data_IF_612014214002
#
_entry.id   IF_612014214002
#
_cell.length_a   1.000
_cell.length_b   1.000
_cell.length_c   1.000
_cell.angle_alpha   90.00
_cell.angle_beta   90.00
_cell.angle_gamma   90.00
#
_symmetry.space_group_name_H-M   'P 1'
#
loop_
_entity.id
_entity.type
_entity.pdbx_description
1 polymer ?
#
# COMPACT_ATOMS: atom_id res chain seq x y z
N UNK A 1 17.40 17.76 5.60
CA UNK A 1 16.87 16.34 5.44
C UNK A 1 15.42 15.82 6.01
N UNK A 2 14.30 15.53 5.42
CA UNK A 2 12.94 15.85 5.37
C UNK A 2 12.78 14.96 6.77
N UNK A 3 11.99 15.60 7.85
CA UNK A 3 11.91 14.68 8.68
C UNK A 3 10.08 13.91 8.50
N UNK A 4 9.69 13.93 7.46
CA UNK A 4 8.25 13.25 7.41
C UNK A 4 7.94 13.68 5.37
N UNK A 5 8.38 12.31 4.87
CA UNK A 5 7.96 12.45 3.67
C UNK A 5 6.30 11.08 3.37
N UNK A 6 5.26 11.59 2.36
CA UNK A 6 4.22 10.93 2.45
C UNK A 6 4.37 10.86 0.65
N UNK A 7 4.37 9.44 0.11
CA UNK A 7 4.52 9.02 -1.31
C UNK A 7 3.05 8.38 -1.42
N UNK A 8 2.46 8.88 -2.42
CA UNK A 8 1.21 8.27 -2.93
C UNK A 8 1.10 8.16 -4.20
N UNK A 9 -0.07 6.44 -4.62
CA UNK A 9 0.26 6.35 -6.12
C UNK A 9 -1.66 6.04 -6.03
N UNK A 10 -1.76 6.73 -6.95
CA UNK A 10 -3.01 6.96 -7.34
C UNK A 10 -3.63 5.72 -8.44
N UNK A 11 -4.49 4.87 -8.21
CA UNK A 11 -5.00 3.48 -8.81
C UNK A 11 -6.73 3.78 -9.34
N UNK A 12 -6.26 4.03 -11.09
CA UNK A 12 -7.42 4.47 -11.76
C UNK A 12 -8.30 3.22 -12.01
N UNK A 13 -9.05 3.20 -12.30
CA UNK A 13 -9.96 2.07 -13.31
C UNK A 13 -9.86 0.64 -12.63
N UNK A 14 -9.53 0.50 -11.55
CA UNK A 14 -9.95 -0.88 -10.97
C UNK A 14 -10.92 -0.88 -10.01
N UNK A 15 -11.79 -2.12 -9.84
CA UNK A 15 -12.78 -2.45 -10.04
C UNK A 15 -12.60 -2.31 -8.08
N UNK A 16 -13.59 -2.23 -7.21
CA UNK A 16 -13.73 -1.95 -5.94
C UNK A 16 -13.48 -3.31 -4.90
N UNK A 17 -14.46 -4.24 -5.90
CA UNK A 17 -14.36 -5.38 -4.97
C UNK A 17 -12.52 -6.19 -5.46
N UNK A 18 -11.63 -5.82 -6.34
CA UNK A 18 -11.09 -6.35 -6.58
C UNK A 18 -9.47 -5.74 -5.80
N UNK A 19 -9.36 -4.29 -5.87
CA UNK A 19 -8.62 -3.32 -5.29
C UNK A 19 -8.36 -3.79 -3.93
N UNK A 20 -9.84 -4.05 -3.35
CA UNK A 20 -10.19 -3.92 -1.76
C UNK A 20 -9.53 -5.58 -1.24
N UNK A 21 -8.81 -6.46 -2.14
CA UNK A 21 -8.38 -7.42 -1.80
C UNK A 21 -7.19 -7.52 -1.52
N UNK A 22 -6.67 -6.58 -1.63
CA UNK A 22 -5.04 -6.66 -1.42
C UNK A 22 -4.63 -6.50 -0.06
N UNK A 23 -3.22 -6.37 -0.05
CA UNK A 23 -2.58 -5.84 1.84
C UNK A 23 -1.55 -5.94 1.55
N UNK A 24 -0.57 -4.94 2.21
CA UNK A 24 0.87 -5.42 2.74
C UNK A 24 0.72 -6.00 3.77
N UNK A 25 1.59 -7.41 3.35
CA UNK A 25 1.60 -8.77 3.90
C UNK A 25 2.92 -8.88 4.99
N UNK A 26 3.36 -7.83 5.50
CA UNK A 26 4.20 -7.50 6.51
C UNK A 26 3.99 -7.79 7.50
N UNK A 27 4.48 -8.59 8.79
CA UNK A 27 3.66 -8.86 10.09
C UNK A 27 3.77 -7.22 10.41
N UNK A 28 2.58 -6.35 10.27
CA UNK A 28 2.12 -5.17 10.72
C UNK A 28 1.13 -5.04 11.21
N UNK A 29 0.70 -4.13 12.17
CA UNK A 29 -0.89 -3.87 12.37
C UNK A 29 -1.74 -4.12 11.33
N UNK A 30 -2.95 -4.41 11.13
CA UNK A 30 -3.83 -3.99 9.89
C UNK A 30 -5.02 -3.33 10.97
N UNK A 31 -5.76 -2.35 10.42
CA UNK A 31 -7.03 -1.77 10.25
C UNK A 31 -7.74 -0.81 9.90
N UNK A 32 -9.01 -1.80 9.12
CA UNK A 32 -9.53 -1.42 8.20
C UNK A 32 -10.73 -0.52 9.02
N UNK A 33 -11.44 0.12 8.13
CA UNK A 33 -12.58 1.14 8.08
C UNK A 33 -13.31 1.16 7.12
N UNK A 34 -14.66 0.20 7.32
CA UNK A 34 -15.66 0.24 6.66
C UNK A 34 -16.64 1.71 6.79
N UNK A 35 -17.42 1.91 5.31
CA UNK A 35 -18.83 2.95 5.20
C UNK A 35 -19.60 1.77 6.02
N UNK A 36 -20.54 2.77 6.12
CA UNK A 36 -22.15 2.53 6.43
C UNK A 36 -22.33 0.90 5.48
N UNK A 37 -21.86 1.11 4.29
CA UNK A 37 -22.51 0.08 3.79
C UNK A 37 -21.83 -0.94 3.66
N UNK A 38 -20.92 -1.31 4.76
CA UNK A 38 -19.86 -2.14 4.77
C UNK A 38 -18.59 -2.10 3.73
N UNK A 39 -18.73 -1.64 2.87
CA UNK A 39 -17.53 -1.56 2.20
C UNK A 39 -16.70 -1.14 2.65
N UNK A 40 -15.49 -1.55 2.34
CA UNK A 40 -13.83 -1.11 2.49
C UNK A 40 -13.43 0.43 2.32
N UNK A 41 -13.49 1.44 3.26
CA UNK A 41 -13.22 3.05 2.64
C UNK A 41 -11.59 3.20 2.67
N UNK A 42 -10.96 2.48 4.01
CA UNK A 42 -9.99 2.74 4.08
C UNK A 42 -8.96 1.75 4.95
N UNK A 43 -7.88 1.38 4.82
CA UNK A 43 -6.96 0.03 5.44
C UNK A 43 -5.80 1.40 5.89
N UNK A 44 -5.18 0.79 7.12
CA UNK A 44 -3.96 1.20 7.67
C UNK A 44 -3.10 -0.38 7.84
N UNK A 45 -1.97 -0.07 7.48
CA UNK A 45 -1.09 -0.89 7.50
C UNK A 45 0.06 -0.58 8.70
N UNK A 46 0.23 -0.56 10.23
CA UNK A 46 1.59 0.16 11.22
C UNK A 46 0.42 1.32 11.40
N UNK A 47 0.92 1.18 12.69
CA UNK A 47 0.65 2.59 13.68
C UNK A 47 1.11 4.15 13.02
N UNK A 48 -0.21 4.72 13.35
CA UNK A 48 0.38 6.26 13.20
C UNK A 48 1.43 7.01 13.01
N UNK A 49 2.14 6.43 14.50
CA UNK A 49 3.10 6.85 15.02
C UNK A 49 4.46 6.19 14.58
N UNK A 50 4.77 5.01 14.11
CA UNK A 50 5.36 4.58 13.70
C UNK A 50 6.38 5.38 12.08
N UNK A 51 7.89 4.91 12.43
CA UNK A 51 8.67 5.76 11.00
C UNK A 51 7.85 5.46 9.51
N UNK A 52 7.36 4.62 9.44
CA UNK A 52 6.74 3.99 8.17
C UNK A 52 5.03 3.37 8.38
N UNK A 53 4.01 3.84 7.61
CA UNK A 53 2.58 3.78 8.02
C UNK A 53 2.56 3.48 6.58
N UNK A 54 1.76 2.56 5.88
CA UNK A 54 1.04 2.66 4.72
C UNK A 54 -0.80 2.85 4.82
N UNK A 55 -1.23 3.54 4.22
CA UNK A 55 -2.35 3.26 3.68
C UNK A 55 -3.02 3.63 2.41
N UNK A 56 -4.22 2.61 2.61
CA UNK A 56 -4.98 2.31 1.05
C UNK A 56 -6.32 2.96 1.46
N UNK A 57 -6.92 3.53 0.68
CA UNK A 57 -8.12 4.39 1.00
C UNK A 57 -8.71 4.77 -0.92
N UNK A 58 -10.32 4.78 -0.63
CA UNK A 58 -11.09 5.08 -1.77
C UNK A 58 -11.46 6.65 -1.70
N UNK A 59 -10.07 7.40 -2.99
CA UNK A 59 -9.99 8.98 -3.00
C UNK A 59 -10.78 9.39 -3.57
N UNK A 60 -11.66 8.77 -4.52
CA UNK A 60 -13.17 9.19 -4.59
C UNK A 60 -13.68 9.11 -3.82
N UNK A 61 -14.24 8.67 -2.86
CA UNK A 61 -15.09 8.86 -2.49
C UNK A 61 -14.65 9.90 -1.05
N UNK A 62 -13.36 10.15 -0.57
CA UNK A 62 -12.68 10.79 0.10
C UNK A 62 -12.92 12.09 -0.57
N UNK A 63 -12.80 12.61 -1.86
CA UNK A 63 -12.43 13.92 -2.67
C UNK A 63 -14.11 14.23 -2.75
N UNK A 64 -15.14 13.32 -2.96
CA UNK A 64 -16.53 13.61 -2.84
C UNK A 64 -17.16 13.91 -1.45
N UNK A 65 -16.22 13.59 -0.34
CA UNK A 65 -16.95 14.05 0.72
C UNK A 65 -16.30 15.34 1.26
N UNK A 66 -15.10 15.96 0.57
CA UNK A 66 -14.84 17.45 0.62
C UNK A 66 -15.24 17.98 -0.06
N UNK A 67 -15.78 17.88 -0.87
CA UNK A 67 -17.16 18.46 -2.18
C UNK A 67 -16.03 18.53 -2.98
N UNK A 68 -15.12 17.83 -3.21
CA UNK A 68 -14.64 17.97 -4.62
C UNK A 68 -14.77 17.92 -5.76
N UNK A 69 -15.34 18.37 -7.17
CA UNK A 69 -15.25 17.34 -7.97
C UNK A 69 -14.42 16.86 -8.53
N UNK A 70 -14.97 15.65 -8.53
CA UNK A 70 -13.81 14.54 -9.27
C UNK A 70 -15.00 14.18 -11.04
N UNK A 71 -13.95 14.29 -11.78
CA UNK A 71 -14.09 13.93 -13.11
C UNK A 71 -15.02 12.87 -13.24
N UNK A 72 -15.95 12.68 -14.37
CA UNK A 72 -17.16 11.63 -14.55
C UNK A 72 -16.92 10.23 -14.87
N UNK A 73 -15.19 10.58 -15.81
CA UNK A 73 -14.51 9.06 -16.25
C UNK A 73 -14.21 8.39 -15.64
N UNK A 74 -14.21 9.54 -13.90
CA UNK A 74 -13.32 8.25 -13.11
C UNK A 74 -13.92 7.64 -12.15
N UNK A 75 -14.48 6.33 -12.56
CA UNK A 75 -15.55 5.20 -12.03
C UNK A 75 -14.60 4.89 -10.67
N UNK A 76 -13.39 4.88 -10.94
CA UNK A 76 -13.12 4.00 -9.44
C UNK A 76 -11.88 4.85 -8.91
N UNK A 77 -11.05 5.01 -7.92
CA UNK A 77 -10.05 6.34 -7.58
C UNK A 77 -9.38 5.40 -6.02
N UNK A 78 -8.47 4.44 -6.37
CA UNK A 78 -7.78 4.19 -4.87
C UNK A 78 -6.49 5.06 -4.37
N UNK A 79 -6.11 4.85 -3.70
CA UNK A 79 -4.90 5.53 -3.40
C UNK A 79 -3.84 4.85 -2.32
N UNK A 80 -2.74 3.98 -2.74
CA UNK A 80 -2.35 3.58 -1.75
C UNK A 80 -0.86 4.72 -1.55
N UNK A 81 -0.93 5.13 0.33
CA UNK A 81 0.29 6.19 0.25
C UNK A 81 1.23 5.57 1.66
N UNK A 82 2.24 6.05 1.25
CA UNK A 82 3.49 5.75 2.38
C UNK A 82 4.01 6.87 2.98
N UNK A 83 3.31 6.59 4.51
CA UNK A 83 3.95 7.95 5.27
C UNK A 83 4.93 7.75 5.97
N UNK A 84 6.08 8.44 6.07
CA UNK A 84 7.47 7.81 6.03
C UNK A 84 7.65 8.94 6.99
N UNK A 85 8.34 8.84 8.07
CA UNK A 85 9.02 9.80 9.10
C UNK A 85 10.30 9.60 9.59
N UNK A 86 11.48 10.54 9.98
CA UNK A 86 12.31 10.48 10.54
C UNK A 86 13.55 9.70 9.59
N UNK A 87 14.64 8.66 9.56
CA UNK A 87 15.30 8.56 8.81
C UNK A 87 14.59 7.64 7.45
N UNK A 88 13.36 6.69 7.45
CA UNK A 88 12.65 6.17 6.43
C UNK A 88 11.92 7.52 5.54
N UNK A 89 12.29 8.79 6.26
CA UNK A 89 11.68 9.77 5.06
C UNK A 89 13.64 9.84 4.23
N UNK A 90 14.50 9.96 4.51
CA UNK A 90 15.64 10.19 3.96
C UNK A 90 15.73 8.99 3.11
N UNK A 91 15.37 7.26 3.63
CA UNK A 91 15.59 6.12 3.00
C UNK A 91 14.19 5.96 1.80
N UNK A 92 13.24 7.16 1.73
CA UNK A 92 12.19 7.19 0.96
C UNK A 92 11.81 6.17 -0.16
N UNK A 93 12.83 6.21 -1.11
CA UNK A 93 12.73 5.71 -2.70
C UNK A 93 13.19 3.86 -2.16
N UNK A 94 13.71 3.11 -0.87
CA UNK A 94 13.77 1.61 -0.86
C UNK A 94 12.38 1.74 -0.07
N UNK A 95 11.98 2.42 0.87
CA UNK A 95 10.70 1.97 1.77
C UNK A 95 9.86 2.03 0.72
N UNK A 96 9.70 2.73 -0.07
CA UNK A 96 8.65 2.71 -1.32
C UNK A 96 8.11 1.39 -2.09
N UNK A 97 9.76 1.03 -2.37
CA UNK A 97 9.80 -0.63 -2.92
C UNK A 97 9.48 -1.68 -1.76
N UNK A 98 10.13 -1.09 -0.97
CA UNK A 98 9.71 -2.81 0.02
C UNK A 98 8.04 -2.74 0.57
N UNK A 99 7.54 -1.37 0.53
CA UNK A 99 5.78 -1.28 0.56
C UNK A 99 5.55 -1.65 -0.83
N UNK A 100 5.45 -1.69 -2.04
CA UNK A 100 5.10 -2.21 -2.99
C UNK A 100 5.35 -3.87 -3.35
N UNK A 101 6.79 -4.44 -2.46
CA UNK A 101 7.56 -5.45 -2.81
C UNK A 101 6.20 -6.44 -1.98
N UNK A 102 5.56 -5.77 -0.94
CA UNK A 102 4.91 -6.15 0.04
C UNK A 102 3.72 -6.39 0.07
N UNK A 103 3.05 -5.38 -1.06
CA UNK A 103 1.56 -5.69 -1.67
C UNK A 103 1.17 -6.24 -2.73
N UNK A 104 0.11 -7.33 -2.29
CA UNK A 104 -0.28 -8.70 -2.61
C UNK A 104 -1.68 -8.55 -2.55
N UNK A 105 -2.33 -9.64 -3.43
CA UNK A 105 -3.49 -10.17 -3.60
C UNK A 105 -3.62 -11.94 -3.16
N UNK A 106 -4.58 -12.62 -2.98
CA UNK A 106 -4.44 -13.61 -2.91
C UNK A 106 -5.12 -14.18 -4.31
N UNK A 107 -5.72 -13.61 -4.88
CA UNK A 107 -6.29 -13.90 -6.21
C UNK A 107 -5.96 -14.21 -7.30
N UNK A 108 -3.97 -13.87 -6.97
CA UNK A 108 -3.12 -14.39 -8.48
C UNK A 108 -2.45 -15.72 -7.76
N UNK A 109 -2.49 -16.22 -6.62
CA UNK A 109 -1.83 -17.27 -6.02
C UNK A 109 -1.63 -18.27 -7.23
N UNK A 110 -0.59 -19.06 -7.63
CA UNK A 110 -0.28 -19.51 -8.62
C UNK A 110 -0.82 -21.11 -8.12
N UNK A 111 -0.94 -21.80 -9.16
CA UNK A 111 -1.55 -22.89 -9.36
C UNK A 111 -0.97 -23.93 -8.42
N UNK A 112 -0.13 -23.94 -8.62
CA UNK A 112 1.22 -25.06 -7.99
C UNK A 112 1.01 -24.57 -6.60
N UNK A 113 0.34 -23.89 -5.73
CA UNK A 113 0.33 -23.68 -4.35
C UNK A 113 -0.72 -24.49 -3.43
N UNK A 114 -0.39 -25.23 -2.77
CA UNK A 114 -1.10 -26.40 -2.00
C UNK A 114 -2.44 -25.92 -2.02
N UNK A 115 -3.57 -26.86 -2.16
CA UNK A 115 -5.08 -26.54 -2.24
C UNK A 115 -5.62 -25.35 -0.67
N UNK A 116 -5.14 -26.67 0.02
CA UNK A 116 -4.92 -26.13 1.76
C UNK A 116 -4.80 -24.87 2.06
N UNK A 117 -3.54 -24.35 1.55
CA UNK A 117 -2.51 -23.00 1.70
C UNK A 117 -3.45 -21.66 0.82
N UNK A 118 -3.96 -22.58 0.04
CA UNK A 118 -4.71 -21.48 -1.15
C UNK A 118 -6.08 -20.94 -0.11
N UNK A 119 -6.50 -21.77 0.06
CA UNK A 119 -7.95 -21.94 0.70
C UNK A 119 -7.62 -21.33 2.19
N UNK A 120 -7.11 -21.59 3.14
CA UNK A 120 -6.40 -21.14 4.65
C UNK A 120 -5.91 -19.51 3.93
N UNK A 121 -5.44 -19.06 3.05
CA UNK A 121 -5.17 -17.57 2.59
C UNK A 121 -6.22 -16.80 2.36
N UNK A 122 -7.09 -17.29 1.78
CA UNK A 122 -8.38 -16.46 1.03
C UNK A 122 -9.13 -16.34 2.36
N UNK A 123 -9.49 -17.37 3.12
CA UNK A 123 -10.06 -17.18 4.59
C UNK A 123 -9.44 -15.97 5.52
N UNK A 124 -8.00 -15.95 5.41
CA UNK A 124 -7.38 -15.10 6.17
C UNK A 124 -7.50 -13.95 5.85
N UNK A 125 -7.72 -13.87 4.43
CA UNK A 125 -7.48 -12.52 3.87
C UNK A 125 -9.08 -11.82 4.02
N UNK A 126 -10.14 -12.48 4.10
CA UNK A 126 -11.57 -12.29 4.27
C UNK A 126 -11.73 -11.82 5.80
N UNK A 127 -11.36 -12.81 6.45
CA UNK A 127 -11.31 -12.31 8.00
C UNK A 127 -9.67 -12.30 8.78
N UNK A 128 -9.43 -11.23 8.53
CA UNK A 128 -8.08 -10.52 8.90
C UNK A 128 -7.63 -11.14 10.99
N UNK A 129 -8.51 -11.06 11.64
CA UNK A 129 -8.39 -11.76 12.85
C UNK A 129 -8.13 -13.29 13.02
N UNK A 130 -8.02 -13.80 12.05
CA UNK A 130 -7.82 -15.60 12.19
C UNK A 130 -6.22 -15.52 11.92
N UNK A 131 -5.45 -14.65 11.34
CA UNK A 131 -4.19 -14.33 11.80
C UNK A 131 -3.61 -14.96 13.29
N UNK A 132 -4.48 -14.80 14.09
CA UNK A 132 -4.36 -14.05 15.59
C UNK A 132 -3.92 -15.80 16.02
N UNK A 133 -4.84 -16.77 15.26
CA UNK A 133 -4.78 -17.68 15.81
C UNK A 133 -4.31 -18.83 15.77
N UNK A 134 -3.34 -18.44 14.42
CA UNK A 134 -2.75 -19.78 13.51
C UNK A 134 -0.90 -19.41 14.35
N UNK A 135 -0.26 -21.00 13.99
CA UNK A 135 1.22 -20.93 14.25
C UNK A 135 1.98 -19.85 13.96
N UNK A 136 2.91 -19.25 14.68
CA UNK A 136 4.13 -18.69 14.22
C UNK A 136 4.29 -18.39 12.42
N UNK A 137 5.27 -19.98 13.00
CA UNK A 137 5.93 -20.66 11.66
C UNK A 137 5.02 -20.56 10.06
N UNK A 138 3.53 -20.75 10.62
CA UNK A 138 2.55 -20.81 9.53
C UNK A 138 2.66 -19.38 8.81
N UNK A 139 2.36 -18.42 9.99
CA UNK A 139 2.64 -17.00 9.72
C UNK A 139 2.99 -16.11 8.40
N UNK A 140 4.56 -16.80 8.90
CA UNK A 140 5.80 -16.73 8.62
C UNK A 140 5.51 -16.91 6.92
N UNK A 141 5.46 -18.88 6.99
CA UNK A 141 5.13 -19.11 5.57
C UNK A 141 3.97 -18.54 4.47
N UNK A 142 3.03 -18.89 4.98
CA UNK A 142 1.82 -17.99 4.18
C UNK A 142 2.39 -16.64 3.83
N UNK A 143 2.72 -15.49 4.72
CA UNK A 143 3.27 -14.23 3.81
C UNK A 143 4.49 -14.30 3.07
N UNK A 144 5.15 -15.47 3.17
CA UNK A 144 6.47 -15.73 2.18
C UNK A 144 5.58 -16.21 1.16
N UNK A 145 4.60 -16.91 0.70
CA UNK A 145 4.49 -17.07 -0.23
C UNK A 145 3.26 -16.11 -1.35
N UNK A 146 2.33 -15.24 -0.33
CA UNK A 146 2.18 -14.03 -0.70
C UNK A 146 2.99 -13.14 -1.20
N UNK A 147 3.87 -12.99 -0.58
CA UNK A 147 5.09 -12.27 -1.12
C UNK A 147 6.28 -12.20 -2.38
N UNK A 148 6.43 -13.82 -2.22
CA UNK A 148 6.50 -14.45 -3.97
C UNK A 148 5.33 -13.77 -4.90
N UNK A 149 4.04 -13.77 -4.69
CA UNK A 149 3.24 -13.94 -5.79
C UNK A 149 3.11 -12.49 -5.75
N UNK A 150 3.39 -11.46 -4.81
CA UNK A 150 3.11 -10.30 -5.23
C UNK A 150 4.17 -9.58 -6.29
N UNK A 151 5.61 -10.28 -6.85
CA UNK A 151 6.55 -10.55 -7.77
C UNK A 151 5.52 -10.74 -9.56
N UNK A 152 4.76 -11.91 -9.38
CA UNK A 152 4.07 -11.84 -10.81
C UNK A 152 2.52 -11.09 -10.77
N UNK A 153 1.99 -10.30 -10.03
CA UNK A 153 0.93 -9.46 -9.60
C UNK A 153 1.05 -8.00 -10.94
N UNK A 154 0.00 -8.51 -11.59
CA UNK A 154 0.10 -7.34 -12.58
C UNK A 154 -0.21 -5.51 -12.31
N UNK A 155 -1.33 -5.27 -11.36
CA UNK A 155 -1.47 -4.33 -10.82
C UNK A 155 0.13 -3.75 -9.99
N UNK A 156 0.53 -4.84 -9.29
CA UNK A 156 2.01 -4.46 -8.30
C UNK A 156 2.91 -4.03 -8.89
N UNK A 157 3.42 -4.80 -10.07
CA UNK A 157 4.26 -4.63 -11.00
C UNK A 157 4.14 -3.54 -12.04
N UNK A 158 2.88 -2.69 -12.51
CA UNK A 158 2.74 -1.52 -13.16
C UNK A 158 2.95 -0.53 -11.49
N UNK A 159 2.50 -0.48 -10.76
CA UNK A 159 3.06 0.39 -9.63
C UNK A 159 4.42 0.72 -9.08
N UNK A 160 5.25 -0.42 -9.23
CA UNK A 160 6.81 -0.79 -8.96
C UNK A 160 7.17 0.11 -10.36
N UNK A 161 6.70 -0.32 -11.49
CA UNK A 161 7.39 0.55 -12.71
C UNK A 161 6.98 1.75 -13.11
N UNK A 162 5.90 1.77 -12.35
CA UNK A 162 5.10 3.79 -12.44
C UNK A 162 6.57 4.74 -11.61
N UNK A 163 6.00 3.80 -10.31
CA UNK A 163 7.33 4.20 -9.15
C UNK A 163 8.98 4.93 -9.82
N UNK A 164 9.57 3.70 -10.20
CA UNK A 164 10.84 3.73 -11.30
C UNK A 164 10.95 4.63 -12.24
N UNK A 165 9.76 4.84 -13.17
CA UNK A 165 9.80 6.29 -13.70
C UNK A 165 10.13 7.24 -13.18
N UNK A 166 9.32 7.28 -12.14
CA UNK A 166 9.06 8.74 -11.60
C UNK A 166 10.08 9.16 -10.22
N UNK A 167 10.90 8.01 -9.95
CA UNK A 167 11.50 8.11 -8.60
C UNK A 167 12.88 9.77 -9.00
N UNK A 168 13.31 9.33 -10.35
CA UNK A 168 14.50 10.35 -10.62
C UNK A 168 13.96 11.97 -10.61
N UNK A 169 12.74 12.23 -10.96
CA UNK A 169 11.95 12.93 -11.11
C UNK A 169 11.67 14.14 -9.89
N UNK A 170 11.14 12.73 -9.07
CA UNK A 170 10.59 12.98 -7.18
C UNK A 170 12.03 13.29 -6.80
N UNK A 171 13.13 12.43 -6.96
CA UNK A 171 14.06 12.99 -6.10
C UNK A 171 14.72 14.48 -7.20
N UNK A 172 14.70 14.67 -8.27
CA UNK A 172 15.04 16.26 -8.42
C UNK A 172 14.33 17.01 -8.21
N UNK A 173 12.72 16.91 -7.60
CA UNK A 173 11.81 17.85 -7.00
C UNK A 173 12.48 18.33 -5.88
N UNK A 174 12.77 16.96 -4.90
CA UNK A 174 13.04 16.92 -3.50
C UNK A 174 14.41 17.55 -2.83
N UNK A 175 15.14 17.30 -3.97
CA UNK A 175 16.33 17.83 -3.96
C UNK A 175 16.58 19.14 -3.94
N UNK A 176 15.76 20.04 -5.07
CA UNK A 176 15.60 21.30 -5.41
C UNK A 176 15.02 21.85 -3.99
N UNK A 177 13.43 21.30 -3.36
CA UNK A 177 13.22 22.04 -2.39
C UNK A 177 14.38 21.85 -0.92
N UNK A 178 15.25 21.20 -0.90
CA UNK A 178 16.31 20.93 0.06
C UNK A 178 17.30 22.54 -0.50
N UNK A 179 17.49 22.72 -1.37
CA UNK A 179 18.39 23.47 -1.47
C UNK A 179 17.95 24.55 -1.21
N UNK A 180 16.42 25.14 -1.48
CA UNK A 180 15.86 26.26 -1.42
C UNK A 180 15.40 26.83 0.06
N UNK A 181 15.63 25.42 0.63
CA UNK A 181 15.43 25.63 2.49
C UNK A 181 16.83 25.58 2.68
N UNK A 182 18.24 25.55 2.21
CA UNK A 182 19.06 25.70 2.52
C UNK A 182 19.28 27.46 2.93
N UNK A 183 18.33 27.76 3.18
CA UNK A 183 19.01 29.49 3.43
C UNK A 183 19.94 29.97 4.57
N UNK A 184 21.23 29.38 4.49
CA UNK A 184 22.16 30.15 5.01
C UNK A 184 22.34 31.67 4.66
N UNK A 185 21.99 32.68 5.10
CA UNK A 185 22.64 33.52 5.05
C UNK A 185 24.26 33.76 4.96
N UNK A 186 24.49 34.55 3.75
CA UNK A 186 26.00 34.54 3.68
C UNK A 186 26.34 35.38 5.02
#
# INVERSE_FOLDING_TARGET
HFSRADIACDILGVPDDFITQYRIVDPVSFKPIYGRSGKLETAYWGSRASERQVRMYNKKLEQERKKQIVPKEIETWWRIEMQLRRGKATDWHAMVRESLDSFASPHYLPGDVKPVDRIMIKGLNQDHSEWAYISRNLKYRLRKLLKEESQNDELTNHLRETFKESANDLKIELDTWLLGLDVTEK
#
